data_IF_465958746467
#
_entry.id   IF_465958746467
#
_cell.length_a   1.000
_cell.length_b   1.000
_cell.length_c   1.000
_cell.angle_alpha   90.00
_cell.angle_beta   90.00
_cell.angle_gamma   90.00
#
_symmetry.space_group_name_H-M   'P 1'
#
loop_
_entity.id
_entity.type
_entity.pdbx_description
1 polymer ?
#
# COMPACT_ATOMS: atom_id res chain seq x y z
N UNK A 1 8.94 -8.59 12.11
CA UNK A 1 7.35 -8.27 12.11
C UNK A 1 7.17 -8.95 13.38
N UNK A 2 6.31 -8.56 14.15
CA UNK A 2 5.86 -8.53 15.36
C UNK A 2 4.55 -9.92 15.11
N UNK A 3 5.19 -11.21 15.99
CA UNK A 3 3.95 -12.58 15.90
C UNK A 3 2.91 -12.21 15.64
N UNK A 4 2.06 -11.52 16.28
CA UNK A 4 0.76 -11.18 16.64
C UNK A 4 0.19 -10.53 15.61
N UNK A 5 0.96 -9.39 15.03
CA UNK A 5 0.41 -8.52 13.77
C UNK A 5 0.78 -9.67 12.82
N UNK A 6 1.50 -10.23 12.43
CA UNK A 6 2.15 -11.28 11.39
C UNK A 6 0.78 -12.10 11.30
N UNK A 7 0.34 -13.01 12.36
CA UNK A 7 -0.95 -14.01 12.68
C UNK A 7 -2.39 -13.35 12.21
N UNK A 8 -2.31 -12.30 13.02
CA UNK A 8 -3.72 -11.33 12.26
C UNK A 8 -3.73 -10.96 11.11
N UNK A 9 -2.57 -10.48 10.11
CA UNK A 9 -2.65 -10.61 8.53
C UNK A 9 -2.43 -11.87 8.25
N UNK A 10 -1.75 -13.00 8.51
CA UNK A 10 -2.01 -14.35 7.62
C UNK A 10 -3.67 -14.61 7.57
N UNK A 11 -4.65 -14.19 8.42
CA UNK A 11 -6.09 -14.77 8.47
C UNK A 11 -6.40 -14.64 6.74
N UNK A 12 -6.68 -15.85 6.56
CA UNK A 12 -7.57 -15.60 5.38
C UNK A 12 -9.01 -14.65 5.53
N UNK A 13 -9.03 -13.76 4.33
CA UNK A 13 -10.19 -13.15 4.26
C UNK A 13 -11.52 -13.80 4.10
N UNK A 14 -12.51 -13.26 3.83
CA UNK A 14 -13.92 -13.75 3.17
C UNK A 14 -13.67 -13.72 1.17
N UNK A 15 -12.74 -12.47 0.95
CA UNK A 15 -12.83 -12.01 -0.40
C UNK A 15 -11.65 -13.18 -0.80
N UNK A 16 -10.76 -13.58 0.10
CA UNK A 16 -9.27 -14.46 -0.23
C UNK A 16 -9.91 -16.42 -0.50
N UNK A 17 -11.17 -16.43 0.43
CA UNK A 17 -11.99 -17.67 0.49
C UNK A 17 -12.59 -17.95 -0.91
N UNK A 18 -13.01 -16.83 -1.51
CA UNK A 18 -14.08 -17.07 -2.71
C UNK A 18 -13.03 -17.33 -3.59
N UNK A 19 -12.02 -16.47 -3.54
CA UNK A 19 -10.89 -16.72 -4.60
C UNK A 19 -10.36 -18.51 -4.73
N UNK A 20 -9.57 -18.34 -3.18
CA UNK A 20 -9.50 -20.13 -3.42
C UNK A 20 -10.78 -21.19 -3.64
N UNK A 21 -11.90 -20.78 -3.57
CA UNK A 21 -12.89 -21.38 -4.16
C UNK A 21 -13.63 -21.26 -5.66
N UNK A 22 -12.77 -20.88 -6.16
CA UNK A 22 -12.36 -20.62 -7.53
C UNK A 22 -13.12 -19.49 -8.09
N UNK A 23 -13.83 -18.64 -7.50
CA UNK A 23 -14.33 -17.40 -7.77
C UNK A 23 -13.97 -16.00 -8.17
N UNK A 24 -13.97 -15.38 -9.22
CA UNK A 24 -13.13 -14.97 -9.85
C UNK A 24 -13.02 -13.66 -8.75
N UNK A 25 -12.41 -12.60 -8.85
CA UNK A 25 -12.36 -11.29 -8.27
C UNK A 25 -12.81 -9.96 -8.47
N UNK A 26 -14.07 -9.90 -7.54
CA UNK A 26 -15.07 -9.01 -7.46
C UNK A 26 -14.16 -7.68 -7.44
N UNK A 27 -14.69 -7.00 -8.54
CA UNK A 27 -13.63 -6.16 -9.06
C UNK A 27 -14.73 -4.92 -8.05
N UNK A 28 -16.05 -5.31 -8.14
CA UNK A 28 -17.18 -4.00 -7.22
C UNK A 28 -16.53 -3.43 -6.26
N UNK A 29 -16.29 -4.16 -5.51
CA UNK A 29 -15.44 -3.96 -4.01
C UNK A 29 -14.12 -2.97 -4.13
N UNK A 30 -13.59 -3.06 -5.46
CA UNK A 30 -12.56 -1.92 -5.53
C UNK A 30 -13.05 -0.72 -6.43
N UNK A 31 -13.69 -0.49 -7.49
CA UNK A 31 -13.60 0.41 -8.18
C UNK A 31 -15.32 0.38 -8.46
N UNK A 32 -16.09 1.73 -9.37
CA UNK A 32 -17.44 1.72 -9.71
C UNK A 32 -17.64 1.76 -10.79
N UNK A 33 -16.96 2.74 -11.35
CA UNK A 33 -16.38 2.56 -13.45
C UNK A 33 -16.87 1.44 -14.03
N UNK A 34 -16.12 1.58 -15.43
CA UNK A 34 -16.22 0.71 -16.35
C UNK A 34 -14.25 1.12 -16.84
N UNK A 35 -13.32 1.45 -16.09
CA UNK A 35 -12.33 1.54 -15.88
C UNK A 35 -11.74 0.20 -14.57
N UNK A 36 -10.72 -0.08 -14.27
CA UNK A 36 -10.39 -0.52 -13.11
C UNK A 36 -9.18 -0.03 -12.51
N UNK A 37 -10.04 1.23 -12.07
CA UNK A 37 -8.84 2.71 -10.63
C UNK A 37 -9.72 2.74 -9.53
N UNK A 38 -9.38 1.59 -8.39
CA UNK A 38 -9.02 1.50 -7.57
C UNK A 38 -9.75 3.00 -6.21
N UNK A 39 -10.95 2.82 -5.92
CA UNK A 39 -11.27 4.28 -5.38
C UNK A 39 -11.16 4.48 -4.01
N UNK A 40 -10.26 5.90 -3.32
CA UNK A 40 -10.43 5.41 -1.91
C UNK A 40 -11.60 5.37 -0.96
N UNK A 41 -12.86 5.80 -1.80
CA UNK A 41 -14.06 6.00 -0.84
C UNK A 41 -14.61 4.79 -0.76
N UNK A 42 -14.16 3.32 -1.50
CA UNK A 42 -14.23 2.29 -1.30
C UNK A 42 -13.72 1.49 0.41
N UNK A 43 -12.60 2.14 0.18
CA UNK A 43 -11.59 1.22 1.48
C UNK A 43 -11.26 2.41 2.65
N UNK A 44 -11.45 3.44 2.49
CA UNK A 44 -11.25 4.61 3.54
C UNK A 44 -13.48 5.33 4.32
N UNK A 45 -13.16 5.17 5.73
CA UNK A 45 -14.54 5.55 5.81
C UNK A 45 -14.86 7.34 5.89
N UNK A 46 -15.52 7.95 6.22
CA UNK A 46 -15.42 9.39 6.08
C UNK A 46 -14.63 10.13 6.92
N UNK A 47 -13.92 10.76 6.39
CA UNK A 47 -12.49 11.53 7.64
C UNK A 47 -11.12 10.92 7.84
N UNK A 48 -11.36 9.58 7.44
CA UNK A 48 -9.66 8.98 7.67
C UNK A 48 -8.86 9.44 6.21
N UNK A 49 -7.35 9.63 6.79
CA UNK A 49 -6.77 9.84 5.78
C UNK A 49 -5.91 9.06 4.97
N UNK A 50 -5.81 7.68 6.02
CA UNK A 50 -5.24 6.65 6.03
C UNK A 50 -5.71 5.22 6.76
N UNK A 51 -5.27 4.18 5.84
CA UNK A 51 -6.22 2.93 6.48
C UNK A 51 -5.33 1.74 5.92
N UNK A 52 -5.48 0.74 6.47
CA UNK A 52 -4.72 -0.51 6.10
C UNK A 52 -5.55 -1.77 5.05
N UNK A 53 -5.17 -2.31 4.30
CA UNK A 53 -5.73 -3.71 4.36
C UNK A 53 -4.76 -4.83 3.82
N UNK A 54 -4.84 -6.42 4.43
CA UNK A 54 -4.17 -7.15 3.70
C UNK A 54 -4.19 -7.58 2.13
N UNK A 55 -3.15 -7.35 1.60
CA UNK A 55 -2.48 -7.44 0.37
C UNK A 55 -3.69 -8.48 -0.37
N UNK A 56 -3.88 -8.77 -0.82
CA UNK A 56 -5.35 -10.20 -2.07
C UNK A 56 -4.20 -10.89 -2.45
N UNK A 57 -4.11 -11.94 -1.62
CA UNK A 57 -3.33 -13.45 -2.15
C UNK A 57 -4.56 -14.26 -3.39
N UNK A 58 -3.63 -14.76 -3.89
CA UNK A 58 -4.34 -16.26 -4.49
C UNK A 58 -4.95 -16.05 -5.90
N UNK A 59 -4.92 -15.00 -6.40
CA UNK A 59 -5.23 -14.04 -7.44
C UNK A 59 -4.02 -13.14 -8.41
N UNK A 60 -3.76 -13.58 -9.55
CA UNK A 60 -3.40 -12.28 -10.20
C UNK A 60 -4.23 -11.15 -10.13
N UNK A 61 -3.53 -10.31 -9.66
CA UNK A 61 -4.26 -8.72 -9.43
C UNK A 61 -4.30 -8.26 -10.57
N UNK A 62 -5.16 -7.75 -11.74
CA UNK A 62 -5.07 -7.58 -13.10
C UNK A 62 -4.69 -5.93 -12.71
N UNK A 63 -4.02 -5.76 -14.10
CA UNK A 63 -3.32 -4.03 -14.31
C UNK A 63 -4.92 -3.06 -13.50
N UNK A 64 -4.32 -1.94 -12.89
CA UNK A 64 -5.56 -1.22 -12.24
C UNK A 64 -4.17 -0.05 -11.56
N UNK A 65 -5.16 1.63 -11.73
CA UNK A 65 -4.24 2.83 -11.27
C UNK A 65 -5.39 2.41 -9.75
N UNK A 66 -5.23 3.91 -8.98
CA UNK A 66 -5.92 4.25 -7.49
C UNK A 66 -5.87 5.70 -7.01
N UNK A 67 -6.85 6.34 -6.36
CA UNK A 67 -6.82 7.77 -6.75
C UNK A 67 -6.26 8.12 -5.13
N UNK A 68 -4.98 7.55 -4.74
CA UNK A 68 -4.58 7.58 -3.58
C UNK A 68 -3.14 7.16 -3.69
N UNK A 69 -2.53 7.22 -2.58
CA UNK A 69 -1.21 6.66 -2.37
C UNK A 69 -1.62 5.80 -1.78
N UNK A 70 -0.79 4.29 -2.61
CA UNK A 70 -0.70 3.09 -1.86
C UNK A 70 1.04 3.10 -1.51
N UNK A 71 1.05 2.19 -0.37
CA UNK A 71 2.16 1.49 0.28
C UNK A 71 2.11 0.44 0.26
N UNK A 72 2.89 -0.46 -0.25
CA UNK A 72 2.90 -2.04 0.35
C UNK A 72 3.98 -1.90 1.23
N UNK A 73 3.52 -2.88 2.35
CA UNK A 73 4.59 -3.36 2.43
C UNK A 73 4.71 -5.02 3.02
N UNK A 74 5.70 -5.38 2.94
CA UNK A 74 5.71 -7.17 2.82
C UNK A 74 6.20 -7.64 4.20
N UNK A 75 5.28 -8.04 4.93
CA UNK A 75 5.43 -8.36 6.12
C UNK A 75 6.20 -10.27 6.42
N UNK A 76 6.00 -10.79 5.04
CA UNK A 76 6.62 -12.29 5.32
C UNK A 76 6.38 -13.01 3.71
N UNK A 77 7.30 -13.73 3.68
CA UNK A 77 7.28 -14.35 1.70
C UNK A 77 7.89 -12.79 0.85
N UNK A 78 7.06 -12.70 0.01
CA UNK A 78 7.37 -11.76 -1.33
C UNK A 78 5.63 -11.32 -1.82
N UNK A 79 6.08 -10.20 -2.65
CA UNK A 79 5.30 -10.34 -4.07
C UNK A 79 5.92 -9.57 -5.33
N UNK A 80 5.48 -9.50 -6.24
CA UNK A 80 5.95 -9.02 -7.37
C UNK A 80 5.09 -8.35 -8.25
N UNK A 81 5.21 -6.69 -8.41
CA UNK A 81 4.55 -6.12 -9.33
C UNK A 81 5.27 -5.37 -10.41
N UNK A 82 4.06 -5.44 -11.32
CA UNK A 82 4.33 -4.88 -12.72
C UNK A 82 3.80 -3.49 -13.49
N UNK A 83 5.06 -2.24 -12.99
CA UNK A 83 4.53 -1.32 -12.94
C UNK A 83 4.83 -0.56 -14.21
N UNK A 84 3.65 0.31 -14.87
CA UNK A 84 3.96 1.00 -16.34
C UNK A 84 3.76 0.06 -17.45
N UNK A 85 3.84 -1.67 -17.22
CA UNK A 85 4.50 -2.17 -18.19
C UNK A 85 5.46 -2.52 -18.26
N UNK A 86 6.49 -2.03 -17.37
CA UNK A 86 7.75 -2.58 -17.07
C UNK A 86 8.26 -3.90 -16.77
N UNK A 87 9.67 -4.14 -16.41
CA UNK A 87 10.22 -5.15 -15.78
C UNK A 87 9.38 -5.63 -14.12
N UNK A 88 9.31 -6.64 -13.95
CA UNK A 88 8.43 -7.27 -12.82
C UNK A 88 9.96 -6.63 -11.37
N UNK A 89 9.01 -5.83 -10.38
CA UNK A 89 9.85 -5.92 -9.34
C UNK A 89 9.16 -6.45 -8.48
N UNK A 90 10.52 -7.18 -8.10
CA UNK A 90 10.04 -7.94 -6.34
C UNK A 90 10.64 -7.84 -5.35
N UNK A 91 9.51 -7.42 -4.14
CA UNK A 91 9.60 -7.26 -3.08
C UNK A 91 9.57 -8.62 -2.05
N UNK A 92 10.64 -8.14 -0.80
CA UNK A 92 10.61 -9.40 0.30
C UNK A 92 10.57 -8.56 1.27
N UNK A 93 9.91 -9.45 2.46
CA UNK A 93 9.82 -9.37 3.76
C UNK A 93 10.73 -8.08 4.39
N UNK A 94 10.60 -6.77 4.82
CA UNK A 94 10.94 -5.62 5.14
C UNK A 94 10.86 -4.66 4.22
N UNK A 95 10.64 -4.72 3.26
CA UNK A 95 10.56 -4.04 1.68
C UNK A 95 9.50 -3.27 1.42
N UNK A 96 9.74 -1.86 1.36
CA UNK A 96 8.32 -1.25 0.76
C UNK A 96 8.39 -0.60 -1.10
N UNK A 97 6.80 -0.61 -0.89
CA UNK A 97 6.66 0.23 -2.37
C UNK A 97 5.71 1.16 -2.20
N UNK A 98 6.47 1.95 -2.56
CA UNK A 98 5.38 3.39 -3.03
C UNK A 98 4.75 3.74 -4.16
N UNK A 99 3.29 3.43 -4.37
CA UNK A 99 2.62 3.98 -5.67
C UNK A 99 2.08 5.18 -5.51
N UNK A 100 1.90 6.48 -6.44
CA UNK A 100 1.31 7.52 -6.48
C UNK A 100 0.13 7.39 -7.35
N UNK A 101 -0.99 8.13 -7.44
CA UNK A 101 -2.09 8.15 -8.22
C UNK A 101 -2.50 7.93 -9.92
N UNK A 102 -0.91 8.14 -10.29
CA UNK A 102 -0.18 8.17 -11.55
C UNK A 102 0.23 6.23 -11.83
N UNK A 103 0.71 6.10 -11.09
CA UNK A 103 0.75 4.64 -10.92
C UNK A 103 -0.14 3.67 -11.89
N UNK A 104 -0.07 2.73 -12.73
CA UNK A 104 -0.53 1.51 -13.15
C UNK A 104 -0.02 0.86 -12.89
N UNK A 105 -0.61 -0.66 -12.03
CA UNK A 105 0.47 -2.00 -12.28
C UNK A 105 -0.27 -2.72 -11.75
N UNK A 106 0.04 -4.20 -12.18
CA UNK A 106 -0.29 -5.13 -12.13
C UNK A 106 0.29 -6.23 -10.95
N UNK A 107 -0.61 -6.98 -10.28
CA UNK A 107 0.26 -8.22 -9.28
C UNK A 107 0.75 -9.34 -9.66
N UNK A 108 1.20 -9.89 -9.37
CA UNK A 108 1.34 -11.51 -9.71
C UNK A 108 1.07 -12.07 -8.74
N UNK A 109 0.50 -13.24 -8.87
CA UNK A 109 -0.75 -14.27 -7.66
C UNK A 109 0.60 -14.05 -6.87
N UNK A 110 0.01 -13.86 -5.43
CA UNK A 110 1.05 -14.28 -4.13
C UNK A 110 0.48 -15.58 -3.59
N UNK A 111 1.21 -16.43 -2.55
CA UNK A 111 0.99 -18.02 -1.73
C UNK A 111 0.32 -17.14 -0.70
N UNK A 112 0.02 -18.55 -0.02
CA UNK A 112 -0.87 -18.49 1.51
C UNK A 112 0.59 -17.64 2.32
N UNK A 113 2.14 -18.21 1.78
CA UNK A 113 3.30 -17.54 3.24
C UNK A 113 3.58 -15.91 2.70
N UNK A 114 2.74 -15.69 1.00
CA UNK A 114 3.32 -14.00 1.25
C UNK A 114 2.07 -13.15 1.84
N UNK A 115 2.68 -12.83 2.66
CA UNK A 115 2.06 -11.88 3.42
C UNK A 115 2.46 -10.19 3.36
N UNK A 116 1.33 -9.27 2.98
CA UNK A 116 1.70 -7.91 3.04
C UNK A 116 0.41 -7.33 2.91
N UNK A 117 0.57 -5.98 3.83
CA UNK A 117 -0.31 -4.77 3.79
C UNK A 117 -0.07 -3.90 3.11
N UNK A 118 -0.91 -2.84 2.51
CA UNK A 118 -1.47 -1.65 1.72
C UNK A 118 -2.00 -1.08 2.84
N UNK A 119 -1.55 -0.20 2.82
CA UNK A 119 -1.08 1.43 3.10
C UNK A 119 -2.09 2.12 1.90
N UNK A 120 -3.51 2.52 2.46
CA UNK A 120 -4.47 3.48 1.68
C UNK A 120 -4.59 4.76 2.16
N UNK A 121 -3.79 5.63 1.60
CA UNK A 121 -2.82 6.97 1.72
C UNK A 121 -3.54 8.37 0.73
N UNK A 122 -4.57 9.31 1.27
CA UNK A 122 -5.16 10.22 0.74
C UNK A 122 -3.51 10.93 0.48
N UNK A 123 -3.71 11.72 -0.20
CA UNK A 123 -2.59 12.65 -0.50
C UNK A 123 -2.31 13.61 0.59
N UNK A 124 -3.40 14.57 1.08
CA UNK A 124 -3.60 15.20 1.92
C UNK A 124 -2.84 14.90 3.68
N UNK A 125 -2.36 13.71 3.94
CA UNK A 125 -1.98 13.14 4.74
C UNK A 125 -0.59 13.43 4.74
N UNK A 126 -0.02 13.96 3.21
CA UNK A 126 1.72 13.76 3.53
C UNK A 126 1.79 15.56 3.50
N UNK A 127 1.10 16.09 3.62
CA UNK A 127 1.07 18.10 3.66
C UNK A 127 2.27 18.32 4.23
N UNK A 128 1.93 17.29 5.75
CA UNK A 128 3.23 18.11 6.54
C UNK A 128 4.42 17.28 6.30
N UNK A 129 4.11 16.38 6.26
CA UNK A 129 5.95 15.71 5.16
C UNK A 129 6.47 16.94 4.18
N UNK A 130 5.68 16.77 3.41
CA UNK A 130 6.42 17.48 2.00
C UNK A 130 6.99 19.17 2.62
N UNK A 131 6.45 19.66 3.82
CA UNK A 131 6.83 20.80 4.32
C UNK A 131 8.65 20.31 4.83
N UNK A 132 8.54 19.72 5.15
CA UNK A 132 10.00 19.18 6.17
C UNK A 132 10.96 19.16 5.14
N UNK A 133 10.24 17.77 4.07
CA UNK A 133 11.39 17.12 2.87
C UNK A 133 11.86 18.08 2.40
N UNK A 134 11.10 19.05 1.53
CA UNK A 134 11.38 19.88 0.16
C UNK A 134 11.15 18.64 -1.12
N UNK A 135 11.69 19.02 -1.94
CA UNK A 135 11.68 18.76 -3.42
C UNK A 135 13.32 18.61 -3.61
N UNK A 136 14.31 18.95 -3.18
CA UNK A 136 15.93 17.80 -3.42
C UNK A 136 16.25 16.92 -3.40
N UNK A 137 15.48 16.11 -3.09
CA UNK A 137 16.02 14.92 -2.86
C UNK A 137 14.35 13.90 -3.76
N UNK A 138 14.71 12.75 -3.92
CA UNK A 138 13.77 11.73 -4.39
C UNK A 138 12.35 11.58 -3.63
N UNK A 139 12.31 11.48 -2.47
CA UNK A 139 10.92 11.36 -2.08
C UNK A 139 10.47 12.70 -1.78
N UNK A 140 10.96 13.30 -1.72
CA UNK A 140 10.19 15.38 -2.10
C UNK A 140 9.96 15.53 -3.06
N UNK A 141 10.74 14.68 -4.32
CA UNK A 141 9.74 14.47 -6.00
C UNK A 141 8.84 13.37 -5.84
N UNK A 142 8.88 12.45 -5.61
CA UNK A 142 7.52 11.66 -5.37
C UNK A 142 6.83 12.30 -4.59
N UNK A 143 6.97 13.01 -3.28
CA UNK A 143 5.29 13.65 -2.69
C UNK A 143 5.31 14.95 -3.69
N UNK A 144 5.82 15.33 -4.35
CA UNK A 144 5.52 16.51 -5.36
C UNK A 144 4.97 15.98 -6.24
N UNK A 145 4.80 15.23 -6.50
CA UNK A 145 3.73 14.38 -7.76
C UNK A 145 3.06 13.91 -7.29
N UNK A 146 2.56 13.49 -5.81
CA UNK A 146 1.60 13.56 -5.16
C UNK A 146 0.58 14.44 -5.27
N UNK A 147 1.40 15.38 -4.37
CA UNK A 147 0.04 16.37 -4.40
C UNK A 147 0.04 17.55 -5.81
N UNK A 148 0.84 17.84 -6.37
CA UNK A 148 0.42 18.68 -7.63
C UNK A 148 -0.46 17.50 -9.19
N UNK A 149 -0.96 18.36 -9.63
CA UNK A 149 -1.25 18.04 -11.20
C UNK A 149 -0.93 17.61 -12.25
N UNK A 150 0.25 18.38 -12.21
CA UNK A 150 1.29 18.61 -13.13
C UNK A 150 2.94 18.13 -12.73
N UNK A 151 3.13 17.16 -13.87
CA UNK A 151 4.66 16.99 -14.48
C UNK A 151 5.42 15.67 -13.13
N UNK A 152 4.48 15.02 -12.61
CA UNK A 152 5.73 14.06 -12.11
C UNK A 152 6.18 12.90 -12.91
N UNK A 153 7.63 12.55 -13.02
CA UNK A 153 8.03 11.77 -13.95
C UNK A 153 8.01 10.37 -12.72
N UNK A 154 8.20 10.65 -11.22
CA UNK A 154 8.28 9.55 -10.82
C UNK A 154 6.66 9.20 -10.04
N UNK A 155 6.91 7.64 -10.37
CA UNK A 155 5.23 7.49 -10.23
C UNK A 155 5.41 6.50 -8.79
N UNK A 156 6.87 5.57 -9.00
CA UNK A 156 6.82 4.81 -7.85
C UNK A 156 8.27 4.73 -7.32
N UNK A 157 8.37 4.55 -5.56
CA UNK A 157 9.38 4.53 -4.98
C UNK A 157 9.77 3.06 -4.24
N UNK A 158 10.57 1.96 -4.75
CA UNK A 158 11.31 0.61 -4.06
C UNK A 158 12.26 0.75 -2.85
N UNK A 159 11.77 0.89 -2.02
CA UNK A 159 12.75 0.63 -0.66
C UNK A 159 12.94 -0.53 -0.06
N UNK A 160 14.38 -0.46 -0.31
CA UNK A 160 15.41 -2.20 0.36
C UNK A 160 15.16 -1.75 1.52
N UNK A 161 14.22 -1.72 2.55
CA UNK A 161 14.39 -1.39 4.04
C UNK A 161 14.49 -2.65 5.12
N UNK A 162 14.66 -3.89 4.12
CA UNK A 162 14.38 -5.35 4.96
C UNK A 162 15.11 -5.69 6.07
N UNK A 163 17.00 -4.98 6.11
CA UNK A 163 17.82 -4.88 7.03
C UNK A 163 17.90 -3.21 8.22
N UNK A 164 17.10 -2.83 8.13
CA UNK A 164 16.82 -1.51 9.04
C UNK A 164 15.60 -1.63 9.52
N UNK A 165 16.13 -2.26 11.09
CA UNK A 165 15.62 -2.20 12.36
C UNK A 165 14.43 -0.90 12.39
N UNK A 166 15.12 0.60 12.15
CA UNK A 166 14.33 1.78 13.02
C UNK A 166 13.19 1.61 11.71
N UNK A 167 13.28 1.47 10.53
CA UNK A 167 12.23 1.44 9.68
C UNK A 167 11.22 0.03 10.04
N UNK A 168 11.73 -0.59 10.54
CA UNK A 168 10.73 -2.00 10.48
C UNK A 168 10.11 -1.48 11.76
N UNK A 169 10.45 -0.97 12.89
CA UNK A 169 10.07 -0.89 14.03
C UNK A 169 8.57 0.25 13.61
N UNK A 170 9.14 1.81 12.81
CA UNK A 170 7.77 2.08 12.56
C UNK A 170 7.13 1.62 12.03
N UNK A 171 7.45 1.20 10.87
CA UNK A 171 5.93 0.53 9.66
C UNK A 171 5.64 -0.44 10.96
N UNK A 172 5.93 -1.53 11.55
CA UNK A 172 5.18 -2.14 12.80
C UNK A 172 3.89 -1.61 13.69
N UNK A 173 4.96 -0.22 13.85
CA UNK A 173 3.84 0.57 14.89
C UNK A 173 2.89 1.26 14.31
N UNK A 174 2.78 1.40 13.04
CA UNK A 174 1.89 2.14 12.29
C UNK A 174 0.48 0.70 12.07
N UNK A 175 1.06 -0.53 10.96
CA UNK A 175 0.26 -1.44 11.72
C UNK A 175 -0.97 -1.62 12.82
N UNK A 176 -0.10 -1.72 13.75
CA UNK A 176 -0.43 -2.01 15.26
C UNK A 176 -1.59 -1.07 15.55
N UNK A 177 -1.35 0.29 15.08
CA UNK A 177 -2.01 1.29 15.68
C UNK A 177 -3.17 0.99 14.57
N UNK A 178 -2.64 0.97 13.43
CA UNK A 178 -4.58 0.98 12.13
C UNK A 178 -4.88 -0.12 12.19
N UNK A 179 -4.69 -1.40 12.94
CA UNK A 179 -5.24 -2.48 13.19
C UNK A 179 -6.13 -2.48 14.35
N UNK A 180 -5.76 -1.95 15.39
CA UNK A 180 -6.50 -2.19 16.52
C UNK A 180 -7.05 -1.05 16.93
N UNK A 181 -7.73 -0.03 15.46
CA UNK A 181 -8.05 1.51 15.54
C UNK A 181 -7.63 1.71 17.35
N UNK A 182 -5.81 2.51 17.51
CA UNK A 182 -5.87 3.37 18.48
C UNK A 182 -6.03 4.96 18.75
N UNK A 183 -7.31 5.18 19.30
CA UNK A 183 -7.30 7.00 19.44
C UNK A 183 -5.94 8.07 19.49
N UNK A 184 -5.97 8.47 18.90
CA UNK A 184 -4.92 9.61 18.29
C UNK A 184 -3.94 8.67 16.98
N UNK A 185 -4.49 7.62 16.63
CA UNK A 185 -3.79 7.04 15.75
C UNK A 185 -3.28 8.12 14.27
N UNK A 186 -4.44 8.56 13.49
CA UNK A 186 -3.91 9.84 12.56
C UNK A 186 -2.93 10.19 12.88
N UNK A 187 -2.72 11.52 14.22
CA UNK A 187 -1.65 12.41 14.73
C UNK A 187 -0.31 11.42 14.57
N UNK A 188 -0.50 10.18 15.17
CA UNK A 188 0.77 9.76 15.53
C UNK A 188 1.22 9.03 14.35
N UNK A 189 0.44 8.50 13.24
CA UNK A 189 1.31 7.87 12.06
C UNK A 189 1.20 9.21 11.00
N UNK A 190 0.74 10.06 10.96
CA UNK A 190 1.47 11.28 10.17
C UNK A 190 2.83 11.61 10.45
N UNK A 191 3.27 11.47 12.10
CA UNK A 191 4.73 11.93 12.84
C UNK A 191 5.59 10.72 12.59
N UNK A 192 5.09 9.33 12.12
CA UNK A 192 6.20 8.13 12.13
C UNK A 192 6.59 8.20 10.24
N UNK A 193 5.31 8.69 9.46
CA UNK A 193 5.99 8.78 8.32
C UNK A 193 7.09 9.41 7.75
#
# INVERSE_FOLDING_TARGET
>A
MNTEILEQLSRITPEEQKLRDGEPLDRTLYATGHGFEIEAAKLLRQGQLITIRPHTRFVAFPRHSHDYVEIMYVCAGHTTHIIGGGTPVRLQAGELLFLNQRASHAIQRAEVGDVAVNFIVLPQFFDFAFQIVGTSNLLGRFLLGTLKTGGAEITHLLCRTAGLLPVQNLVESMVWSLLNNEPGARRANQMRM
#
